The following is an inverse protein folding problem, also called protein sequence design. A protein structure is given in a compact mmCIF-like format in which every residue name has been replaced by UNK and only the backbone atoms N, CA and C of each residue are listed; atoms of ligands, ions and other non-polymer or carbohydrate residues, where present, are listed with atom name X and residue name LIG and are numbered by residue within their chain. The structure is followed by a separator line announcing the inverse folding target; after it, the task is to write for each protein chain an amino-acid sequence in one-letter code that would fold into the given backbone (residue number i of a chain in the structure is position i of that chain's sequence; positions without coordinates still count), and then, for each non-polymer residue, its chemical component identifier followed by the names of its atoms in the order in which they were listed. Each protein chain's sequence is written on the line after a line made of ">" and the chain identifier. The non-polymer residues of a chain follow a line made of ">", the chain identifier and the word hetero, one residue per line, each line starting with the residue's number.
data_IF_311950940759
#
_entry.id   IF_311950940759
#
_cell.length_a   1.000
_cell.length_b   1.000
_cell.length_c   1.000
_cell.angle_alpha   90.00
_cell.angle_beta   90.00
_cell.angle_gamma   90.00
#
_symmetry.space_group_name_H-M   'P 1'
#
loop_
_entity.id
_entity.type
_entity.pdbx_description
1 polymer ?
#
# COMPACT_ATOMS: atom_id res chain seq x y z
N UNK A 1 -28.31 10.65 -12.40
CA UNK A 1 -27.07 10.59 -11.76
C UNK A 1 -26.84 8.99 -11.70
N UNK A 2 -26.62 8.00 -11.93
CA UNK A 2 -26.30 6.60 -11.81
C UNK A 2 -25.90 6.74 -10.48
N UNK A 3 -25.92 5.49 -9.66
CA UNK A 3 -25.40 5.08 -8.16
C UNK A 3 -23.93 4.58 -8.33
N UNK A 4 -23.58 3.71 -9.87
CA UNK A 4 -22.89 3.66 -9.95
C UNK A 4 -21.89 4.55 -10.29
N UNK A 5 -22.24 5.82 -10.45
CA UNK A 5 -21.37 6.92 -11.04
C UNK A 5 -21.14 7.46 -9.31
N UNK A 6 -22.02 7.69 -8.78
CA UNK A 6 -21.90 7.74 -7.31
C UNK A 6 -20.54 7.32 -6.51
N UNK A 7 -21.02 6.20 -6.81
CA UNK A 7 -19.66 4.98 -6.24
C UNK A 7 -18.53 5.37 -6.47
N UNK A 8 -18.36 5.01 -8.30
CA UNK A 8 -16.48 5.35 -8.50
C UNK A 8 -16.45 6.92 -8.01
N UNK A 9 -16.84 8.03 -8.60
CA UNK A 9 -16.18 9.21 -7.26
C UNK A 9 -16.37 9.34 -6.46
N UNK A 10 -17.02 8.57 -5.52
CA UNK A 10 -16.74 8.59 -4.06
C UNK A 10 -15.60 7.85 -3.59
N UNK A 11 -15.05 6.80 -4.68
CA UNK A 11 -13.77 6.14 -4.34
C UNK A 11 -12.43 6.84 -5.51
N UNK A 12 -12.83 7.51 -6.30
CA UNK A 12 -11.87 8.83 -6.41
C UNK A 12 -11.37 9.75 -5.63
N UNK A 13 -12.20 10.23 -4.76
CA UNK A 13 -12.43 11.28 -3.52
C UNK A 13 -11.05 10.71 -2.74
N UNK A 14 -11.61 9.13 -2.33
CA UNK A 14 -11.17 8.85 -1.08
C UNK A 14 -9.89 8.45 -1.31
N UNK A 15 -9.59 8.14 -2.54
CA UNK A 15 -8.15 7.51 -2.71
C UNK A 15 -7.22 8.88 -3.35
N UNK A 16 -7.83 10.18 -3.77
CA UNK A 16 -6.93 11.40 -3.65
C UNK A 16 -6.73 11.81 -2.58
N UNK A 17 -7.73 11.75 -1.66
CA UNK A 17 -7.93 12.80 -0.17
C UNK A 17 -6.67 12.03 0.63
N UNK A 18 -7.10 10.63 0.62
CA UNK A 18 -6.27 9.29 1.76
C UNK A 18 -5.07 8.17 1.20
N UNK A 19 -5.38 8.29 0.28
CA UNK A 19 -3.61 7.67 -0.45
C UNK A 19 -2.62 8.46 -0.80
N UNK A 20 -1.35 7.67 -0.10
CA UNK A 20 -0.19 7.81 -0.32
C UNK A 20 0.10 7.27 -1.42
N UNK A 21 1.16 7.82 -1.71
CA UNK A 21 2.01 7.84 -3.31
C UNK A 21 3.23 6.85 -2.89
N UNK A 22 3.29 5.75 -3.52
CA UNK A 22 4.62 5.01 -3.56
C UNK A 22 4.92 4.37 -4.55
N UNK A 23 6.69 3.68 -4.24
CA UNK A 23 7.05 3.52 -5.27
C UNK A 23 7.91 2.19 -4.87
N UNK A 24 7.50 0.96 -5.66
CA UNK A 24 8.11 -0.44 -5.22
C UNK A 24 8.95 -0.51 -5.95
N UNK A 25 10.27 -0.48 -5.70
CA UNK A 25 11.54 -0.51 -6.08
C UNK A 25 11.75 0.43 -7.23
N UNK A 26 12.03 0.54 -8.27
CA UNK A 26 11.66 1.52 -10.10
C UNK A 26 10.36 1.85 -10.11
N UNK A 27 9.40 1.16 -9.81
CA UNK A 27 8.32 0.81 -10.06
C UNK A 27 7.07 2.17 -9.63
N UNK A 28 6.49 2.39 -10.22
CA UNK A 28 4.97 3.36 -9.64
C UNK A 28 5.06 4.60 -10.51
N UNK A 29 4.87 5.71 -9.69
CA UNK A 29 3.97 6.08 -8.37
C UNK A 29 2.58 4.93 -8.37
N UNK A 30 2.55 4.17 -7.33
CA UNK A 30 0.96 3.80 -6.96
C UNK A 30 0.13 4.68 -5.82
N UNK A 31 -1.11 4.33 -5.67
CA UNK A 31 -1.53 5.12 -4.82
C UNK A 31 -1.99 3.80 -3.85
N UNK A 32 -1.24 3.99 -2.46
CA UNK A 32 -1.88 2.93 -1.79
C UNK A 32 -2.46 3.48 -0.12
N UNK A 33 -3.62 2.78 0.58
CA UNK A 33 -4.13 3.50 1.30
C UNK A 33 -3.40 2.73 2.52
N UNK A 34 -3.43 2.97 3.78
CA UNK A 34 -3.09 2.30 4.68
C UNK A 34 -3.69 2.00 5.53
N UNK A 35 -3.52 0.09 5.73
CA UNK A 35 -4.91 -0.24 6.84
C UNK A 35 -3.72 -0.38 8.54
N UNK A 36 -4.20 0.03 9.48
CA UNK A 36 -3.06 0.35 10.63
C UNK A 36 -3.46 -0.81 11.50
N UNK A 37 -4.42 -1.74 11.19
CA UNK A 37 -4.03 -3.17 11.65
C UNK A 37 -4.34 -4.19 10.75
N UNK A 38 -3.14 -4.67 10.97
CA UNK A 38 -2.71 -5.83 10.21
C UNK A 38 -2.25 -7.10 10.35
N UNK A 39 -3.41 -7.91 10.41
CA UNK A 39 -3.48 -9.36 11.29
C UNK A 39 -3.72 -9.90 10.74
N UNK A 40 -2.24 -10.44 10.13
CA UNK A 40 -1.36 -11.42 10.54
C UNK A 40 -0.41 -12.20 11.23
N UNK A 41 -0.45 -13.40 11.12
CA UNK A 41 0.42 -13.68 12.23
C UNK A 41 1.86 -13.23 12.65
N UNK A 42 2.33 -12.49 10.97
CA UNK A 42 3.56 -12.51 10.83
C UNK A 42 3.45 -10.33 10.84
N UNK A 43 2.59 -9.90 10.95
CA UNK A 43 2.31 -9.02 11.29
C UNK A 43 1.91 -8.22 12.34
N UNK A 44 2.62 -9.42 13.89
CA UNK A 44 2.60 -9.16 14.81
C UNK A 44 3.64 -8.47 15.77
N UNK A 45 4.73 -8.38 14.79
CA UNK A 45 6.10 -7.02 15.12
C UNK A 45 5.26 -5.72 14.92
N UNK A 46 5.58 -4.87 15.95
CA UNK A 46 5.20 -3.81 16.01
C UNK A 46 5.03 -2.46 15.22
N UNK A 47 5.55 -2.70 13.84
CA UNK A 47 6.11 -1.72 13.06
C UNK A 47 5.23 -2.56 11.98
N UNK A 48 4.29 -3.52 11.25
CA UNK A 48 4.30 -3.79 9.97
C UNK A 48 2.74 -3.51 9.90
N UNK A 49 2.28 -2.96 8.95
CA UNK A 49 1.31 -2.61 8.59
C UNK A 49 0.57 -3.00 7.31
N UNK A 50 -0.68 -2.95 6.46
CA UNK A 50 -0.76 -3.30 5.01
C UNK A 50 -0.81 -1.90 4.30
N UNK A 51 -0.37 -2.14 3.36
CA UNK A 51 -1.11 -1.58 1.75
C UNK A 51 -2.03 -2.17 1.00
N UNK A 52 -2.85 -1.28 1.18
CA UNK A 52 -4.03 -1.81 -0.37
C UNK A 52 -3.88 -1.11 -1.31
N UNK A 53 -3.71 -1.29 -2.24
CA UNK A 53 -3.42 -0.43 -3.89
C UNK A 53 -4.46 -0.56 -4.53
N UNK A 54 -4.84 0.76 -5.47
CA UNK A 54 -6.44 0.22 -5.98
C UNK A 54 -6.56 -0.82 -6.82
N UNK A 55 -7.22 -1.68 -6.95
CA UNK A 55 -7.75 -3.01 -7.73
C UNK A 55 -7.38 -2.92 -9.48
N UNK A 56 -7.01 -1.86 -10.04
CA UNK A 56 -6.55 -2.04 -11.63
C UNK A 56 -5.18 -0.86 -11.50
N UNK A 57 -4.25 -1.28 -10.08
CA UNK A 57 -2.88 -0.88 -10.21
C UNK A 57 -1.89 -2.14 -10.92
N UNK A 58 -2.47 -3.09 -11.11
CA UNK A 58 -1.04 -4.32 -11.39
C UNK A 58 -0.60 -4.24 -10.33
N UNK A 59 -0.50 -3.99 -9.14
CA UNK A 59 1.00 -4.56 -8.21
C UNK A 59 0.99 -5.56 -8.11
N UNK A 60 2.49 -5.62 -7.66
CA UNK A 60 3.65 -6.58 -8.05
C UNK A 60 4.25 -6.84 -6.82
N UNK A 61 4.24 -6.91 -5.62
CA UNK A 61 5.42 -6.57 -4.72
C UNK A 61 6.24 -8.21 -4.21
N UNK A 62 7.33 -8.17 -4.46
CA UNK A 62 7.98 -9.10 -4.09
C UNK A 62 8.45 -9.40 -2.62
N UNK A 63 8.42 -10.10 -1.95
CA UNK A 63 9.17 -10.22 -0.61
C UNK A 63 10.93 -9.57 -0.54
N UNK A 64 10.80 -8.75 0.64
CA UNK A 64 12.16 -8.00 0.94
C UNK A 64 11.82 -6.48 -0.24
N UNK A 65 11.24 -6.41 -1.26
CA UNK A 65 11.20 -5.02 -1.94
C UNK A 65 11.19 -3.59 -1.20
N UNK A 66 11.99 -2.52 -1.81
CA UNK A 66 11.66 -1.75 -0.86
C UNK A 66 10.77 -0.60 -1.59
N UNK A 67 10.00 -0.01 -0.81
CA UNK A 67 8.84 0.65 -0.90
C UNK A 67 9.14 1.89 0.03
N UNK A 68 8.75 3.01 -1.13
CA UNK A 68 9.15 4.19 -0.47
C UNK A 68 7.90 5.21 -0.86
N UNK A 69 7.94 5.75 0.38
CA UNK A 69 6.77 6.77 0.18
C UNK A 69 7.01 8.32 -0.15
N UNK A 70 6.24 8.26 -1.56
CA UNK A 70 7.62 10.13 -1.63
C UNK A 70 6.77 11.14 -1.36
N UNK A 71 5.56 11.40 -0.02
CA UNK A 71 5.16 12.37 0.52
C UNK A 71 5.86 12.55 1.95
N UNK A 72 5.79 11.02 2.49
CA UNK A 72 7.34 11.29 4.11
C UNK A 72 8.69 11.00 3.57
N UNK A 73 8.83 10.46 2.81
CA UNK A 73 10.70 10.05 2.44
C UNK A 73 10.31 8.04 3.32
N UNK A 74 9.61 8.50 3.97
CA UNK A 74 9.91 6.74 4.49
C UNK A 74 9.89 6.06 4.05
N UNK A 75 10.46 4.66 4.33
CA UNK A 75 10.91 3.23 3.11
C UNK A 75 10.24 2.46 4.51
N UNK A 76 9.83 1.36 3.71
CA UNK A 76 9.62 0.17 3.84
C UNK A 76 9.57 -1.20 3.52
N UNK A 77 9.97 -1.92 3.80
CA UNK A 77 10.18 -3.56 3.05
C UNK A 77 9.35 -4.32 2.96
N UNK A 78 8.30 -4.95 1.61
CA UNK A 78 7.38 -6.06 1.57
C UNK A 78 8.18 -7.42 2.17
N UNK A 79 7.21 -7.66 2.84
CA UNK A 79 7.40 -8.56 4.11
C UNK A 79 6.27 -9.54 3.67
N UNK A 80 5.13 -9.38 3.12
CA UNK A 80 3.97 -10.27 2.38
C UNK A 80 3.56 -9.72 1.47
N UNK A 81 4.51 -10.75 0.26
CA UNK A 81 3.74 -10.29 -1.01
C UNK A 81 2.40 -10.17 -1.59
N UNK A 82 2.42 -9.53 -2.28
CA UNK A 82 0.80 -10.23 -2.80
C UNK A 82 0.45 -11.22 -3.50
N UNK A 83 -0.06 -11.59 -2.44
CA UNK A 83 -1.03 -13.29 -3.40
C UNK A 83 -2.64 -13.05 -4.09
N UNK A 84 -2.62 -13.52 -4.96
CA UNK A 84 -3.38 -13.59 -6.06
C UNK A 84 -4.65 -13.04 -6.07
N UNK A 85 -5.30 -11.85 -6.45
CA UNK A 85 -6.39 -11.10 -6.46
C UNK A 85 -6.45 -9.85 -5.18
N UNK A 86 -5.62 -10.10 -4.16
CA UNK A 86 -5.59 -9.19 -2.92
C UNK A 86 -5.05 -8.03 -3.57
N UNK A 87 -5.01 -6.79 -3.50
CA UNK A 87 -3.85 -5.36 -3.52
C UNK A 87 -4.02 -5.00 -2.27
N UNK A 88 -3.27 -5.81 -1.38
CA UNK A 88 -3.11 -6.18 -0.20
C UNK A 88 -1.04 -6.59 0.34
N UNK A 89 -0.89 -5.72 0.40
CA UNK A 89 0.87 -6.03 0.72
C UNK A 89 1.08 -5.62 2.08
N UNK A 90 2.12 -6.11 2.70
CA UNK A 90 2.36 -6.33 3.89
C UNK A 90 3.53 -6.06 4.37
N UNK A 91 3.39 -4.51 4.66
CA UNK A 91 4.96 -3.64 4.78
C UNK A 91 5.50 -3.51 6.01
N UNK A 92 6.78 -3.84 6.84
CA UNK A 92 7.24 -3.30 7.49
C UNK A 92 8.93 -2.13 7.38
N UNK A 93 8.38 -0.96 7.86
CA UNK A 93 9.29 -0.06 8.16
C UNK A 93 10.82 -0.38 8.51
N UNK A 94 11.61 -0.03 7.38
CA UNK A 94 12.71 0.09 8.19
C UNK A 94 13.19 1.52 9.10
N UNK A 95 14.14 0.58 10.27
CA UNK A 95 14.51 1.80 11.34
C UNK A 95 15.04 2.56 10.38
N UNK A 96 15.04 4.33 10.18
CA UNK A 96 15.55 4.54 9.96
C UNK A 96 17.37 4.68 10.39
N UNK A 97 18.51 4.48 9.36
CA UNK A 97 19.67 4.44 10.17
C UNK A 97 19.93 5.27 10.69
N UNK A 98 20.74 6.15 11.62
CA UNK A 98 21.18 7.24 12.39
C UNK A 98 22.61 7.79 11.73
#
# INVERSE_FOLDING_TARGET
>A
MNVDDIVARTQDVIWETHGERVMIGQRGPYLALREENAISLEAMQASSYYLIFKANSGVQASPNEVITFLESGNIAACVVPSFRANYKVVVQYEPIPN
#
